data_IF_709002745695
#
_entry.id   IF_709002745695
#
_cell.length_a   1.000
_cell.length_b   1.000
_cell.length_c   1.000
_cell.angle_alpha   90.00
_cell.angle_beta   90.00
_cell.angle_gamma   90.00
#
_symmetry.space_group_name_H-M   'P 1'
#
loop_
_entity.id
_entity.type
_entity.pdbx_description
1 polymer ?
#
# COMPACT_ATOMS: atom_id res chain seq x y z
N UNK A 1 14.85 -0.47 -3.37
CA UNK A 1 13.20 -0.82 -3.12
C UNK A 1 12.71 -1.20 -1.72
N UNK A 2 13.37 -2.29 -1.46
CA UNK A 2 13.52 -3.52 -0.23
C UNK A 2 13.85 -2.55 0.88
N UNK A 3 14.81 -1.42 1.47
CA UNK A 3 14.17 -0.56 2.53
C UNK A 3 12.81 0.21 2.53
N UNK A 4 12.31 0.59 1.36
CA UNK A 4 10.85 1.14 1.51
C UNK A 4 10.05 0.25 1.90
N UNK A 5 9.83 -0.96 1.14
CA UNK A 5 9.27 -1.81 1.37
C UNK A 5 9.04 -2.27 2.64
N UNK A 6 10.43 -2.42 3.85
CA UNK A 6 10.53 -2.61 4.96
C UNK A 6 9.44 -1.24 5.91
N UNK A 7 9.92 -0.47 5.66
CA UNK A 7 9.35 1.41 6.44
C UNK A 7 7.78 1.44 5.98
N UNK A 8 7.04 0.66 5.11
CA UNK A 8 6.02 0.94 4.98
C UNK A 8 5.37 -0.14 5.47
N UNK A 9 6.46 -1.55 5.37
CA UNK A 9 5.70 -3.03 6.42
C UNK A 9 5.62 -1.89 8.22
N UNK A 10 6.46 -1.19 8.53
CA UNK A 10 6.56 -1.01 9.59
C UNK A 10 5.62 0.22 9.93
N UNK A 11 5.50 0.67 9.31
CA UNK A 11 4.54 2.01 9.46
C UNK A 11 2.76 1.21 9.49
N UNK A 12 2.79 0.46 8.58
CA UNK A 12 1.63 -0.43 8.80
C UNK A 12 1.89 -1.30 9.89
N UNK A 13 2.35 -1.88 10.68
CA UNK A 13 2.62 -2.71 11.60
C UNK A 13 2.58 -2.09 12.78
N UNK A 14 2.84 -0.19 13.04
CA UNK A 14 2.49 0.24 13.72
C UNK A 14 1.50 1.07 13.54
N UNK A 15 0.47 1.10 12.51
CA UNK A 15 -1.34 1.49 12.60
C UNK A 15 -1.75 0.45 13.38
N UNK A 16 -1.62 -1.38 12.76
CA UNK A 16 -1.96 -1.99 13.18
C UNK A 16 -2.12 -2.03 15.00
N UNK A 17 -0.63 -1.90 15.58
CA UNK A 17 -1.24 -2.29 17.07
C UNK A 17 -1.48 -0.70 17.49
N UNK A 18 -1.20 0.65 17.33
CA UNK A 18 -2.02 1.76 17.82
C UNK A 18 -3.55 2.12 17.56
N UNK A 19 -3.59 1.43 16.40
CA UNK A 19 -5.33 1.58 16.26
C UNK A 19 -6.06 0.41 16.83
N UNK A 20 -5.02 -0.75 17.45
CA UNK A 20 -5.70 -2.22 17.64
C UNK A 20 -6.26 -2.95 16.96
N UNK A 21 -6.29 -2.94 15.78
CA UNK A 21 -6.67 -3.85 14.32
C UNK A 21 -6.04 -4.98 14.78
N UNK A 22 -5.09 -5.91 15.60
CA UNK A 22 -4.61 -6.61 15.77
C UNK A 22 -4.36 -8.08 14.88
N UNK A 23 -4.09 -7.45 13.37
CA UNK A 23 -3.98 -8.50 12.20
C UNK A 23 -2.81 -8.85 11.93
N UNK A 24 -2.35 -9.49 10.85
CA UNK A 24 -0.88 -9.43 10.51
C UNK A 24 -0.47 -8.76 9.14
N UNK A 25 0.70 -8.21 9.27
CA UNK A 25 1.62 -7.52 8.90
C UNK A 25 2.56 -8.24 7.77
N UNK A 26 2.76 -8.58 6.63
CA UNK A 26 3.47 -9.79 6.20
C UNK A 26 4.56 -8.18 4.83
N UNK A 27 5.58 -9.05 4.71
CA UNK A 27 5.95 -8.37 3.07
C UNK A 27 6.38 -9.35 2.08
N UNK A 28 7.03 -9.07 0.97
CA UNK A 28 7.02 -10.19 0.19
C UNK A 28 7.42 -11.59 0.30
N UNK A 29 7.87 -11.77 1.60
CA UNK A 29 8.36 -13.21 2.02
C UNK A 29 6.82 -14.11 2.74
N UNK A 30 5.51 -13.60 2.36
CA UNK A 30 4.41 -14.33 3.29
C UNK A 30 3.64 -14.21 1.89
N UNK A 31 3.98 -14.90 0.99
CA UNK A 31 2.81 -15.06 0.02
C UNK A 31 1.43 -16.02 0.31
N UNK A 32 0.43 -15.91 -0.37
CA UNK A 32 -0.83 -16.16 -0.89
C UNK A 32 -1.53 -16.89 -1.65
N UNK A 33 -1.95 -18.17 -0.96
CA UNK A 33 -2.26 -18.98 -2.12
C UNK A 33 -4.06 -18.30 -2.69
N UNK A 34 -3.93 -18.09 -3.43
CA UNK A 34 -5.20 -17.26 -4.43
C UNK A 34 -6.23 -17.80 -5.00
N UNK A 35 -7.54 -18.11 -4.67
CA UNK A 35 -8.05 -19.31 -5.71
C UNK A 35 -9.34 -18.56 -6.47
N UNK A 36 -8.87 -18.63 -7.49
CA UNK A 36 -9.54 -17.12 -9.02
C UNK A 36 -9.62 -18.06 -9.51
N UNK A 37 -11.09 -18.33 -10.27
CA UNK A 37 -11.65 -19.06 -11.17
C UNK A 37 -11.36 -20.06 -11.41
N UNK A 38 -11.04 -20.99 -10.52
CA UNK A 38 -10.88 -22.71 -9.67
C UNK A 38 -9.37 -23.09 -9.99
N UNK A 39 -8.80 -22.09 -10.39
CA UNK A 39 -7.36 -22.31 -10.32
C UNK A 39 -6.31 -21.65 -8.97
N UNK A 40 -5.55 -22.02 -8.08
CA UNK A 40 -4.75 -21.80 -7.26
C UNK A 40 -3.60 -21.05 -7.79
N UNK A 41 -3.07 -19.79 -7.44
CA UNK A 41 -1.74 -19.48 -7.86
C UNK A 41 -1.39 -18.37 -6.46
N UNK A 42 -0.05 -18.53 -6.23
CA UNK A 42 0.62 -18.07 -5.33
C UNK A 42 0.76 -16.64 -5.84
N UNK A 43 0.51 -15.67 -4.74
CA UNK A 43 0.73 -14.33 -5.41
C UNK A 43 1.66 -13.66 -4.01
N UNK A 44 3.00 -12.91 -3.92
CA UNK A 44 3.21 -12.15 -2.95
C UNK A 44 3.31 -10.71 -3.16
N UNK A 45 2.65 -10.24 -2.69
CA UNK A 45 2.58 -8.62 -2.68
C UNK A 45 3.82 -8.47 -1.77
N UNK A 46 4.06 -6.86 -2.20
CA UNK A 46 5.26 -6.64 -1.46
C UNK A 46 5.35 -5.71 -0.14
N UNK A 47 4.20 -5.27 0.62
CA UNK A 47 3.33 -5.72 2.15
C UNK A 47 1.80 -6.14 1.72
N UNK A 48 1.58 -6.35 2.37
CA UNK A 48 -0.23 -7.27 2.66
C UNK A 48 -0.67 -6.97 3.80
N UNK A 49 -1.75 -6.86 4.57
CA UNK A 49 -2.68 -6.75 5.39
C UNK A 49 -3.26 -8.23 5.88
N UNK A 50 -3.80 -8.77 7.06
CA UNK A 50 -4.48 -9.91 6.70
C UNK A 50 -5.48 -9.14 8.26
N UNK A 51 -6.78 -9.07 8.06
CA UNK A 51 -7.06 -9.17 9.36
C UNK A 51 -7.26 -10.09 10.67
N UNK A 52 -7.60 -9.27 11.66
CA UNK A 52 -7.45 -10.59 13.11
C UNK A 52 -8.42 -11.70 12.63
N UNK A 53 -9.32 -11.13 12.53
CA UNK A 53 -10.66 -12.28 12.21
C UNK A 53 -10.23 -13.16 10.72
N UNK A 54 -9.66 -13.00 10.43
CA UNK A 54 -8.60 -14.20 8.87
C UNK A 54 -7.67 -15.36 10.06
N UNK A 55 -6.92 -14.32 10.17
CA UNK A 55 -5.53 -14.60 10.89
C UNK A 55 -5.30 -15.66 11.93
N UNK A 56 -6.24 -15.28 13.02
CA UNK A 56 -6.43 -16.13 13.86
C UNK A 56 -7.78 -17.02 13.84
N UNK A 57 -7.68 -17.44 12.54
CA UNK A 57 -8.47 -18.88 12.38
C UNK A 57 -7.62 -19.94 11.47
N UNK A 58 -6.54 -19.46 11.00
CA UNK A 58 -5.46 -19.80 9.81
C UNK A 58 -4.74 -21.09 10.73
N UNK A 59 -4.86 -21.90 10.26
CA UNK A 59 -4.05 -23.43 10.56
C UNK A 59 -2.82 -23.37 10.26
N UNK A 60 -1.70 -24.43 10.92
CA UNK A 60 -0.52 -24.44 10.32
C UNK A 60 -0.20 -24.13 8.96
N UNK A 61 -0.83 -25.11 8.29
CA UNK A 61 -0.60 -25.77 7.07
C UNK A 61 -1.25 -24.32 6.14
N UNK A 62 -1.86 -23.19 6.64
CA UNK A 62 -2.29 -22.07 5.72
C UNK A 62 -0.96 -20.74 6.39
N UNK A 63 -0.60 -21.20 7.58
CA UNK A 63 0.51 -20.20 7.92
C UNK A 63 1.88 -20.73 7.36
N UNK A 64 1.83 -21.78 7.34
CA UNK A 64 4.02 -22.15 7.19
C UNK A 64 3.66 -23.21 5.82
N UNK A 65 2.95 -22.99 5.23
CA UNK A 65 2.64 -23.81 3.77
C UNK A 65 1.91 -22.81 2.50
N UNK A 66 1.86 -23.35 1.55
CA UNK A 66 0.68 -22.53 0.49
C UNK A 66 -0.23 -23.74 0.34
N UNK A 67 -0.58 -24.42 1.62
CA UNK A 67 -1.36 -25.73 1.73
C UNK A 67 -2.59 -25.51 2.39
N UNK A 68 -3.77 -26.46 2.21
CA UNK A 68 -4.79 -26.27 3.12
C UNK A 68 -5.93 -24.76 2.37
N UNK A 69 -6.97 -24.73 2.81
CA UNK A 69 -8.04 -23.92 2.48
C UNK A 69 -7.24 -22.41 1.85
N UNK A 70 -7.57 -21.75 1.02
CA UNK A 70 -6.99 -20.60 0.64
C UNK A 70 -7.40 -19.54 0.99
N UNK A 71 -6.61 -18.35 1.64
CA UNK A 71 -7.06 -17.57 1.85
C UNK A 71 -6.29 -15.91 1.37
N UNK A 72 -7.02 -14.77 1.32
CA UNK A 72 -6.25 -13.87 0.85
C UNK A 72 -5.83 -12.47 1.87
N UNK A 73 -5.41 -11.38 1.56
CA UNK A 73 -5.43 -10.67 2.41
C UNK A 73 -6.41 -9.24 2.42
N UNK A 74 -6.94 -8.32 3.36
CA UNK A 74 -7.63 -7.60 3.02
C UNK A 74 -7.02 -6.46 2.16
N UNK A 75 -5.66 -6.02 2.41
CA UNK A 75 -5.06 -4.77 2.05
C UNK A 75 -3.78 -5.48 1.41
N UNK A 76 -3.36 -4.73 0.05
CA UNK A 76 -2.24 -5.57 -1.12
C UNK A 76 -1.73 -3.89 -1.46
N UNK A 77 -0.37 -4.04 -1.12
CA UNK A 77 0.33 -2.94 -1.39
C UNK A 77 1.69 -3.34 -2.29
N UNK A 78 1.94 -2.59 -3.97
CA UNK A 78 2.83 -2.72 -4.37
C UNK A 78 3.82 -1.55 -4.83
N UNK A 79 4.78 -1.53 -4.72
CA UNK A 79 6.05 -1.01 -5.11
C UNK A 79 6.89 -0.90 -5.89
N UNK A 80 6.75 -0.25 -7.19
CA UNK A 80 7.23 0.26 -7.96
C UNK A 80 7.70 1.17 -9.01
N UNK A 81 8.43 0.87 -10.24
CA UNK A 81 8.33 2.09 -10.82
C UNK A 81 7.67 2.40 -11.57
N UNK A 82 6.85 3.20 -11.28
CA UNK A 82 5.56 3.65 -12.21
C UNK A 82 5.73 5.03 -13.67
N UNK A 83 6.67 5.20 -13.30
CA UNK A 83 7.14 5.96 -14.62
C UNK A 83 7.03 5.72 -16.21
N UNK A 84 7.14 4.40 -16.01
CA UNK A 84 7.03 2.98 -16.99
C UNK A 84 5.68 3.25 -16.75
N UNK A 85 4.97 3.42 -18.03
CA UNK A 85 3.30 3.47 -18.42
C UNK A 85 2.90 1.63 -18.34
N UNK A 86 4.22 0.91 -19.22
CA UNK A 86 4.09 -0.34 -18.87
C UNK A 86 4.03 -1.18 -17.67
N UNK A 87 4.81 -0.61 -17.08
CA UNK A 87 4.84 -1.25 -15.34
C UNK A 87 3.44 -0.98 -14.58
N UNK A 88 2.96 0.22 -14.65
CA UNK A 88 1.59 0.73 -14.46
C UNK A 88 0.80 -0.24 -14.84
N UNK A 89 0.32 -0.32 -16.05
CA UNK A 89 -0.93 -1.05 -16.80
C UNK A 89 -0.36 -2.64 -16.38
N UNK A 90 0.30 -2.86 -16.08
CA UNK A 90 0.73 -4.25 -15.61
C UNK A 90 0.19 -4.67 -14.52
N UNK A 91 0.42 -3.66 -13.57
CA UNK A 91 0.08 -3.74 -12.36
C UNK A 91 -1.44 -3.77 -12.21
N UNK A 92 -2.28 -2.25 -12.96
CA UNK A 92 -3.73 -2.07 -12.77
C UNK A 92 -4.34 -3.14 -13.08
N UNK A 93 -3.90 -4.29 -14.24
CA UNK A 93 -4.28 -5.09 -14.87
C UNK A 93 -4.28 -6.37 -13.68
N UNK A 94 -3.19 -6.80 -12.90
CA UNK A 94 -2.80 -7.68 -11.75
C UNK A 94 -4.17 -7.73 -10.54
N UNK A 95 -3.74 -5.71 -10.21
CA UNK A 95 -5.22 -5.50 -9.17
C UNK A 95 -6.54 -6.08 -9.89
N UNK A 96 -7.04 -6.17 -10.65
CA UNK A 96 -8.05 -5.99 -11.34
C UNK A 96 -8.49 -7.57 -11.77
N UNK A 97 -7.75 -8.14 -11.91
CA UNK A 97 -7.76 -9.60 -12.77
C UNK A 97 -7.58 -10.50 -11.80
N UNK A 98 -6.47 -10.02 -10.43
CA UNK A 98 -6.20 -11.31 -9.87
C UNK A 98 -6.33 -10.98 -8.14
N UNK A 99 -6.03 -9.18 -7.65
CA UNK A 99 -6.00 -8.97 -6.18
C UNK A 99 -7.52 -8.92 -5.93
N UNK A 100 -8.54 -8.37 -7.05
CA UNK A 100 -9.61 -8.25 -6.96
C UNK A 100 -10.69 -8.94 -7.43
N UNK A 101 -10.14 -10.05 -7.99
CA UNK A 101 -11.07 -10.85 -8.72
C UNK A 101 -11.97 -11.55 -7.55
N UNK A 102 -13.18 -12.11 -8.39
CA UNK A 102 -13.94 -13.41 -7.47
C UNK A 102 -13.58 -14.45 -6.25
N UNK A 103 -13.72 -14.23 -5.31
CA UNK A 103 -13.16 -15.11 -4.59
C UNK A 103 -12.19 -14.83 -4.25
N UNK A 104 -11.86 -13.40 -4.03
CA UNK A 104 -10.64 -12.93 -3.03
C UNK A 104 -11.36 -11.79 -2.13
N UNK A 105 -10.83 -11.90 -0.99
CA UNK A 105 -11.08 -11.09 0.26
C UNK A 105 -10.50 -9.90 0.01
N UNK A 106 -9.66 -9.49 -0.78
CA UNK A 106 -8.90 -7.93 -0.49
C UNK A 106 -9.89 -7.18 -1.32
N UNK A 107 -9.64 -5.64 -0.24
CA UNK A 107 -10.68 -4.82 -0.30
C UNK A 107 -10.13 -3.33 -1.07
N UNK A 108 -8.95 -2.91 -0.32
CA UNK A 108 -7.90 -2.37 -0.99
C UNK A 108 -6.50 -2.80 -1.20
N UNK A 109 -6.36 -1.75 -2.46
CA UNK A 109 -4.59 -1.49 -3.18
C UNK A 109 -4.38 -0.50 -3.44
N UNK A 110 -2.89 -1.10 -2.91
CA UNK A 110 -1.88 0.73 -3.42
C UNK A 110 -1.02 0.06 -4.20
N UNK A 111 -1.02 1.00 -5.05
CA UNK A 111 0.45 1.21 -5.83
C UNK A 111 1.17 2.43 -5.24
N UNK A 112 2.52 2.10 -4.75
CA UNK A 112 3.33 3.43 -4.44
C UNK A 112 4.60 2.99 -5.17
N UNK A 113 4.85 4.77 -5.65
CA UNK A 113 5.75 4.88 -7.05
C UNK A 113 7.61 4.70 -6.10
N UNK A 114 8.36 4.29 -5.93
CA UNK A 114 9.94 3.96 -5.10
C UNK A 114 10.18 5.47 -5.75
N UNK A 115 10.25 5.96 -6.94
CA UNK A 115 10.82 7.46 -7.01
C UNK A 115 10.53 8.47 -6.09
N UNK A 116 9.19 8.75 -5.71
CA UNK A 116 8.23 9.32 -5.18
C UNK A 116 8.26 9.25 -3.74
N UNK A 117 8.99 8.13 -3.14
CA UNK A 117 9.61 7.39 -1.74
C UNK A 117 10.76 7.49 -1.91
N UNK A 118 11.83 7.71 -2.87
CA UNK A 118 12.97 8.56 -2.53
C UNK A 118 13.56 9.77 -2.83
N UNK A 119 12.12 10.67 -3.58
CA UNK A 119 12.30 12.05 -3.29
C UNK A 119 11.99 12.71 -1.69
N UNK A 120 11.14 12.03 -1.33
CA UNK A 120 10.53 11.82 -0.22
C UNK A 120 11.77 12.12 1.02
N UNK A 121 12.03 10.68 0.92
CA UNK A 121 13.30 10.41 2.06
C UNK A 121 14.80 11.00 1.65
N UNK A 122 15.18 11.97 0.60
CA UNK A 122 15.90 12.50 -0.05
C UNK A 122 16.10 14.06 0.87
N UNK A 123 14.39 14.47 0.57
CA UNK A 123 14.30 15.97 1.04
C UNK A 123 14.19 16.05 3.02
N UNK A 124 14.21 15.21 3.45
CA UNK A 124 14.33 15.37 4.98
C UNK A 124 15.44 14.78 5.17
N UNK A 125 16.40 14.52 4.67
CA UNK A 125 18.21 14.49 4.84
C UNK A 125 18.62 16.10 4.92
N UNK A 126 17.66 16.99 4.28
CA UNK A 126 18.19 18.57 3.71
C UNK A 126 17.58 19.09 5.48
N UNK A 127 16.37 19.14 6.06
CA UNK A 127 16.13 19.94 7.20
C UNK A 127 16.98 19.27 7.92
N UNK A 128 18.22 20.44 8.48
CA UNK A 128 18.67 20.81 9.65
C UNK A 128 19.17 21.86 9.73
N UNK A 129 17.97 22.86 9.25
CA UNK A 129 18.57 24.49 9.85
C UNK A 129 17.22 24.78 10.91
N UNK A 130 17.98 24.87 12.13
CA UNK A 130 17.31 25.31 13.37
C UNK A 130 16.68 27.23 12.81
N UNK A 131 15.49 27.62 13.54
CA UNK A 131 14.59 28.84 13.70
C UNK A 131 13.46 28.78 13.40
N UNK A 132 12.89 28.97 14.84
CA UNK A 132 12.09 29.82 15.19
C UNK A 132 10.44 29.67 14.42
N UNK A 133 9.72 30.09 15.28
CA UNK A 133 8.29 29.58 14.77
C UNK A 133 7.64 31.37 13.91
N UNK A 134 7.72 30.64 12.65
CA UNK A 134 7.24 31.20 11.29
C UNK A 134 6.00 30.70 11.12
N UNK A 135 4.82 30.52 10.96
CA UNK A 135 3.39 30.05 10.30
C UNK A 135 4.34 29.22 9.33
N UNK A 136 3.76 28.01 9.80
CA UNK A 136 4.13 26.61 9.00
C UNK A 136 3.24 26.25 7.25
N UNK A 137 4.16 26.84 6.71
CA UNK A 137 4.31 27.27 5.11
C UNK A 137 4.14 26.07 4.62
N UNK A 138 3.28 24.68 4.68
CA UNK A 138 3.19 23.65 3.95
C UNK A 138 3.85 23.67 2.31
N UNK A 139 4.44 22.98 1.94
CA UNK A 139 4.79 23.56 0.53
C UNK A 139 4.46 22.20 0.05
N UNK A 140 3.43 21.85 -1.06
CA UNK A 140 3.35 20.59 -1.69
C UNK A 140 4.72 19.86 -2.76
N UNK A 141 4.92 18.73 -2.42
CA UNK A 141 5.90 18.10 -2.75
C UNK A 141 6.03 17.78 -4.47
N UNK A 142 5.07 17.80 -4.63
CA UNK A 142 4.57 17.45 -6.20
C UNK A 142 4.28 18.82 -6.96
N UNK A 143 4.36 20.01 -6.61
CA UNK A 143 4.24 21.26 -7.25
C UNK A 143 3.97 22.57 -6.58
N UNK A 144 4.35 23.80 -7.45
CA UNK A 144 4.77 24.74 -6.88
C UNK A 144 3.50 25.17 -5.59
N UNK A 145 2.41 24.52 -5.53
CA UNK A 145 1.33 25.07 -4.53
C UNK A 145 2.02 25.17 -3.17
N UNK A 146 1.53 26.36 -2.23
CA UNK A 146 1.86 26.11 -0.96
C UNK A 146 0.46 26.66 0.09
N UNK A 147 0.40 25.91 1.40
CA UNK A 147 -0.58 25.67 2.42
C UNK A 147 -0.33 26.37 3.44
N UNK A 148 -1.11 26.74 4.41
CA UNK A 148 -1.22 27.72 5.61
C UNK A 148 -1.25 26.12 7.02
N UNK A 149 -2.08 25.41 6.24
CA UNK A 149 -2.81 24.12 7.10
C UNK A 149 -2.63 23.35 6.53
N UNK A 150 -3.21 21.93 7.04
CA UNK A 150 -2.65 20.52 6.87
C UNK A 150 -3.96 20.21 5.52
N UNK A 151 -5.66 21.07 6.55
CA UNK A 151 -6.49 20.49 5.77
C UNK A 151 -6.59 20.68 4.36
N UNK A 152 -6.41 22.46 3.63
CA UNK A 152 -6.25 22.72 2.37
C UNK A 152 -5.03 21.88 1.57
N UNK A 153 -4.19 21.68 2.42
CA UNK A 153 -2.99 20.71 1.79
C UNK A 153 -3.18 19.37 1.28
N UNK A 154 -4.29 18.51 2.09
CA UNK A 154 -4.56 17.28 2.17
C UNK A 154 -5.75 17.38 1.09
N UNK A 155 -6.45 18.63 0.73
CA UNK A 155 -8.03 18.30 0.22
C UNK A 155 -6.87 18.57 -1.16
N UNK A 156 -6.35 19.39 -1.32
CA UNK A 156 -5.22 19.49 -2.35
C UNK A 156 -4.46 18.15 -2.98
N UNK A 157 -3.82 17.45 -2.18
CA UNK A 157 -3.11 16.11 -2.42
C UNK A 157 -4.01 15.55 -3.28
N UNK A 158 -5.06 14.93 -2.23
CA UNK A 158 -6.33 13.96 -2.89
C UNK A 158 -6.69 14.43 -4.29
N UNK A 159 -6.95 15.69 -4.22
CA UNK A 159 -7.60 16.22 -5.77
C UNK A 159 -6.81 15.99 -7.19
N UNK A 160 -5.02 16.42 -6.66
CA UNK A 160 -4.30 16.75 -7.87
C UNK A 160 -3.28 15.72 -8.02
N UNK A 161 -3.09 15.05 -6.92
CA UNK A 161 -2.10 13.63 -6.67
C UNK A 161 -2.70 12.40 -6.22
N UNK A 162 -3.66 12.02 -5.87
CA UNK A 162 -3.89 11.08 -5.80
C UNK A 162 -4.81 10.73 -7.13
N UNK A 163 -4.83 9.61 -7.61
CA UNK A 163 -5.54 8.75 -8.75
C UNK A 163 -6.06 7.50 -8.12
N UNK A 164 -7.73 7.75 -7.75
CA UNK A 164 -8.82 6.59 -7.50
C UNK A 164 -9.35 5.88 -8.42
N UNK A 165 -9.15 4.67 -8.68
CA UNK A 165 -10.00 4.17 -9.39
C UNK A 165 -10.66 2.95 -8.81
N UNK A 166 -12.23 3.10 -9.32
CA UNK A 166 -12.65 1.71 -8.35
C UNK A 166 -13.53 0.72 -9.43
N UNK A 167 -13.12 -0.97 -8.53
CA UNK A 167 -13.41 -1.70 -9.20
C UNK A 167 -14.32 -2.37 -8.13
N UNK A 168 -15.58 -2.22 -8.92
CA UNK A 168 -16.86 -3.13 -7.71
C UNK A 168 -16.75 -3.06 -6.20
N UNK A 169 -16.94 -2.07 -6.27
CA UNK A 169 -16.42 -1.10 -4.48
C UNK A 169 -15.18 -1.54 -3.74
N UNK A 170 -14.11 -2.22 -4.54
CA UNK A 170 -12.47 -2.22 -4.04
C UNK A 170 -12.11 -0.98 -4.81
N UNK A 171 -11.05 -0.31 -4.43
CA UNK A 171 -9.84 0.59 -4.72
C UNK A 171 -8.80 0.28 -4.57
N UNK A 172 -8.33 0.88 -5.80
CA UNK A 172 -6.63 1.25 -6.23
C UNK A 172 -7.22 2.82 -6.17
N UNK A 173 -5.41 2.86 -4.79
CA UNK A 173 -5.05 4.04 -4.59
C UNK A 173 -3.74 4.43 -4.88
N UNK A 174 -3.54 5.20 -6.33
CA UNK A 174 -2.41 5.14 -7.12
C UNK A 174 -1.87 6.63 -6.51
N UNK A 175 -0.45 6.60 -5.54
CA UNK A 175 0.42 7.55 -5.70
C UNK A 175 1.59 7.66 -6.19
N UNK A 176 1.24 8.99 -7.30
CA UNK A 176 2.33 9.31 -8.20
C UNK A 176 3.04 10.58 -7.65
#
# INVERSE_FOLDING_TARGET
MEAVVLDIGRQLSNWNVQTGQGGAVTSSQGGFNFHVGGRRTIHAPDVSFTSKNVYCHLNQQQLWTFKGEPFTPMVVIEVSDTIKKKVFDDLDEKFKFEYFAMGTSVQMGFTLDVEMIKDIISQESRSTKTSKKSESRISCPKCSNHFTDDHPFMKHYEKSHIREQKYNGMVIVIMS
#
